data_IF_788747459564
#
_entry.id   IF_788747459564
#
_cell.length_a   1.000
_cell.length_b   1.000
_cell.length_c   1.000
_cell.angle_alpha   90.00
_cell.angle_beta   90.00
_cell.angle_gamma   90.00
#
_symmetry.space_group_name_H-M   'P 1'
#
loop_
_entity.id
_entity.type
_entity.pdbx_description
1 polymer ?
#
# COMPACT_ATOMS: atom_id res chain seq x y z
N UNK A 1 -32.86 -38.66 69.89
CA UNK A 1 -31.23 -38.90 68.92
C UNK A 1 -32.14 -37.90 67.84
N UNK A 2 -31.49 -37.17 67.66
CA UNK A 2 -31.72 -36.72 65.88
C UNK A 2 -30.54 -36.45 65.13
N UNK A 3 -30.20 -37.17 64.36
CA UNK A 3 -28.50 -37.13 63.23
C UNK A 3 -28.83 -35.94 62.08
N UNK A 4 -27.95 -34.66 62.37
CA UNK A 4 -28.01 -33.74 61.23
C UNK A 4 -27.13 -34.30 60.54
N UNK A 5 -27.90 -34.37 59.63
CA UNK A 5 -26.74 -34.49 57.87
C UNK A 5 -26.46 -33.46 57.45
N UNK A 6 -24.78 -33.27 57.66
CA UNK A 6 -24.45 -31.93 57.05
C UNK A 6 -23.95 -32.30 55.78
N UNK A 7 -24.44 -31.25 54.44
CA UNK A 7 -24.34 -31.26 53.04
C UNK A 7 -23.12 -30.60 52.89
N UNK A 8 -22.10 -30.78 52.48
CA UNK A 8 -20.60 -30.01 52.26
C UNK A 8 -21.54 -30.08 50.95
N UNK A 9 -21.52 -29.07 50.16
CA UNK A 9 -21.22 -28.47 49.28
C UNK A 9 -20.08 -27.35 48.58
N UNK A 10 -19.60 -28.27 47.43
CA UNK A 10 -18.13 -28.08 46.77
C UNK A 10 -18.81 -27.01 45.69
N UNK A 11 -18.60 -25.80 46.47
CA UNK A 11 -18.40 -24.56 45.14
C UNK A 11 -17.23 -24.72 44.10
N UNK A 12 -17.48 -25.38 43.19
CA UNK A 12 -16.55 -24.84 42.06
C UNK A 12 -16.70 -23.84 41.36
N UNK A 13 -15.39 -23.12 42.21
CA UNK A 13 -15.04 -21.48 41.48
C UNK A 13 -14.60 -21.91 40.05
N UNK A 14 -15.43 -21.75 39.17
CA UNK A 14 -14.67 -21.43 37.67
C UNK A 14 -13.89 -20.54 37.76
N UNK A 15 -12.56 -20.19 37.66
CA UNK A 15 -11.75 -19.53 37.62
C UNK A 15 -11.45 -19.29 35.68
N UNK A 16 -12.30 -18.21 35.98
CA UNK A 16 -12.48 -17.24 34.58
C UNK A 16 -11.05 -17.09 34.21
N UNK A 17 -10.18 -17.66 33.70
CA UNK A 17 -9.26 -16.87 33.17
C UNK A 17 -9.09 -15.88 32.23
N UNK A 18 -8.92 -14.17 32.36
CA UNK A 18 -9.60 -13.46 31.16
C UNK A 18 -8.05 -14.14 29.97
N UNK A 19 -7.86 -14.18 29.28
CA UNK A 19 -7.49 -14.10 28.62
C UNK A 19 -6.86 -12.15 27.97
N UNK A 20 -5.10 -11.91 28.94
CA UNK A 20 -5.00 -10.66 28.79
C UNK A 20 -5.09 -10.20 26.72
N UNK A 21 -5.33 -9.32 26.48
CA UNK A 21 -5.69 -8.78 24.95
C UNK A 21 -4.20 -8.48 24.81
N UNK A 22 -3.60 -9.38 23.63
CA UNK A 22 -2.33 -9.34 23.00
C UNK A 22 -2.26 -8.24 22.01
N UNK A 23 -1.73 -7.16 22.21
CA UNK A 23 -1.81 -6.03 21.69
C UNK A 23 -0.93 -6.11 20.12
N UNK A 24 -0.93 -6.03 19.18
CA UNK A 24 0.14 -6.13 17.97
C UNK A 24 0.88 -4.81 17.98
N UNK A 25 1.61 -4.40 17.34
CA UNK A 25 2.08 -3.17 16.97
C UNK A 25 2.71 -3.44 15.20
N UNK A 26 2.33 -2.52 14.84
CA UNK A 26 3.64 -2.24 13.30
C UNK A 26 3.42 -0.96 13.26
N UNK A 27 4.09 -0.83 11.63
CA UNK A 27 4.64 0.35 11.44
C UNK A 27 5.22 0.56 9.86
N UNK A 28 4.84 1.46 9.40
CA UNK A 28 5.45 1.53 7.98
C UNK A 28 4.60 2.33 6.76
N UNK A 29 4.11 1.92 5.68
CA UNK A 29 3.33 1.84 4.52
C UNK A 29 2.29 2.79 4.82
N UNK A 30 1.94 3.64 4.36
CA UNK A 30 1.04 5.08 3.94
C UNK A 30 -0.04 4.06 3.50
N UNK A 31 0.39 3.55 1.95
CA UNK A 31 -0.56 2.98 0.96
C UNK A 31 -1.65 1.96 1.73
N UNK A 32 -1.40 0.83 2.29
CA UNK A 32 -2.32 0.26 3.21
C UNK A 32 -3.14 0.87 4.09
N UNK A 33 -2.70 1.80 4.85
CA UNK A 33 -3.27 2.08 5.99
C UNK A 33 -4.75 2.59 6.14
N UNK A 34 -5.77 2.91 5.16
CA UNK A 34 -7.04 3.03 5.20
C UNK A 34 -7.58 1.34 4.95
N UNK A 35 -7.24 0.06 4.52
CA UNK A 35 -7.39 -1.06 4.78
C UNK A 35 -6.87 -1.48 5.84
N UNK A 36 -5.85 -1.32 6.61
CA UNK A 36 -5.53 -1.97 7.88
C UNK A 36 -6.24 -1.19 9.16
N UNK A 37 -7.00 -0.08 8.71
CA UNK A 37 -7.62 0.52 10.22
C UNK A 37 -8.86 0.14 9.81
N UNK A 38 -9.49 -0.55 8.79
CA UNK A 38 -10.68 -1.37 8.57
C UNK A 38 -10.40 -2.46 9.30
N UNK A 39 -9.52 -3.27 8.74
CA UNK A 39 -9.14 -4.80 9.57
C UNK A 39 -8.96 -4.80 10.72
N UNK A 40 -8.43 -3.59 11.09
CA UNK A 40 -8.10 -4.16 13.00
C UNK A 40 -9.24 -3.40 13.89
N UNK A 41 -10.04 -2.45 13.46
CA UNK A 41 -11.27 -2.49 14.13
C UNK A 41 -12.34 -3.79 13.91
N UNK A 42 -11.97 -4.59 12.65
CA UNK A 42 -13.10 -5.27 12.50
C UNK A 42 -12.60 -6.61 13.41
N UNK A 43 -11.08 -7.13 13.47
CA UNK A 43 -10.23 -7.94 13.94
C UNK A 43 -11.04 -8.10 16.12
N UNK A 44 -10.65 -6.38 15.91
CA UNK A 44 -10.94 -6.10 17.76
C UNK A 44 -12.07 -6.13 18.07
N UNK A 45 -13.79 -6.19 17.20
CA UNK A 45 -14.60 -6.21 17.34
C UNK A 45 -14.87 -7.69 17.34
N UNK A 46 -14.14 -9.09 16.73
CA UNK A 46 -14.37 -10.31 16.32
C UNK A 46 -13.84 -10.99 17.74
N UNK A 47 -12.43 -10.46 17.94
CA UNK A 47 -11.48 -11.37 18.90
C UNK A 47 -11.27 -10.47 20.52
N UNK A 48 -10.99 -9.31 20.38
CA UNK A 48 -10.98 -8.35 21.76
C UNK A 48 -9.63 -8.27 21.42
N UNK A 49 -8.83 -8.53 20.09
CA UNK A 49 -6.86 -8.18 20.26
C UNK A 49 -7.17 -7.13 19.35
N UNK A 50 -6.44 -6.01 19.81
CA UNK A 50 -5.80 -5.08 19.07
C UNK A 50 -4.73 -4.53 18.20
N UNK A 51 -4.96 -3.78 17.03
CA UNK A 51 -3.65 -3.88 15.98
C UNK A 51 -3.41 -2.41 16.27
N UNK A 52 -2.08 -1.71 16.69
CA UNK A 52 -1.41 0.04 17.02
C UNK A 52 -0.92 -0.17 15.59
N UNK A 53 -1.26 0.44 14.59
CA UNK A 53 -0.69 0.47 13.30
C UNK A 53 -0.06 1.94 13.35
N UNK A 54 1.30 2.03 12.81
CA UNK A 54 1.70 3.72 12.95
C UNK A 54 2.40 3.75 11.13
N UNK A 55 0.98 4.73 10.29
CA UNK A 55 1.26 5.06 9.39
C UNK A 55 2.17 6.05 9.15
N UNK A 56 3.83 5.66 8.86
CA UNK A 56 5.07 6.46 8.75
C UNK A 56 5.73 6.63 7.42
N UNK A 57 5.14 5.40 6.74
CA UNK A 57 6.32 5.75 5.40
C UNK A 57 6.61 4.42 5.30
N UNK A 58 6.93 3.22 3.91
CA UNK A 58 7.92 2.45 4.12
C UNK A 58 9.16 2.47 4.50
N UNK A 59 10.00 3.51 3.92
CA UNK A 59 11.32 3.15 4.89
C UNK A 59 11.04 3.30 6.53
N UNK A 60 10.34 4.32 7.07
CA UNK A 60 10.58 3.92 8.56
C UNK A 60 9.77 2.41 8.98
N UNK A 61 8.96 2.15 8.59
CA UNK A 61 8.60 0.40 9.04
C UNK A 61 9.70 -0.36 8.88
N UNK A 62 10.62 -0.48 7.37
CA UNK A 62 11.51 -1.16 7.30
C UNK A 62 12.69 -1.10 8.49
N UNK A 63 12.93 -0.21 8.87
CA UNK A 63 13.67 0.58 9.76
C UNK A 63 13.59 0.09 10.89
N UNK A 64 11.91 0.25 11.75
CA UNK A 64 10.92 -0.06 12.87
C UNK A 64 11.44 -1.12 12.74
N UNK A 65 11.17 -2.60 11.78
CA UNK A 65 11.07 -3.81 11.79
C UNK A 65 12.56 -4.65 12.17
N UNK A 66 13.55 -3.67 11.62
CA UNK A 66 15.23 -3.89 11.66
C UNK A 66 15.63 -3.80 13.16
N UNK A 67 15.12 -2.95 13.78
CA UNK A 67 15.16 -2.37 15.31
C UNK A 67 14.35 -2.86 16.36
N UNK A 68 13.50 -3.79 15.78
CA UNK A 68 12.54 -4.61 16.81
C UNK A 68 11.90 -4.21 17.25
N UNK A 69 11.38 -2.83 16.99
CA UNK A 69 10.30 -2.22 18.13
C UNK A 69 9.38 -2.33 17.45
N UNK A 70 8.58 -2.77 16.77
CA UNK A 70 7.18 -3.43 16.17
C UNK A 70 7.67 -4.79 16.06
N UNK A 71 6.36 -5.50 16.41
CA UNK A 71 5.99 -6.82 16.22
C UNK A 71 5.79 -7.08 14.54
N UNK A 72 5.68 -6.40 13.84
CA UNK A 72 5.83 -6.43 11.94
C UNK A 72 5.75 -4.96 11.59
N UNK A 73 6.80 -5.01 10.56
CA UNK A 73 6.82 -3.51 9.05
C UNK A 73 5.99 -3.99 7.97
N UNK A 74 5.41 -2.86 7.57
CA UNK A 74 4.88 -2.42 6.66
C UNK A 74 5.50 -1.93 5.39
N UNK A 75 5.93 -2.00 4.08
CA UNK A 75 5.98 -1.19 2.99
C UNK A 75 5.81 -1.89 1.36
N UNK A 76 5.78 -1.27 0.27
CA UNK A 76 5.08 -0.72 -1.15
C UNK A 76 5.87 -1.33 -1.65
N UNK A 77 7.83 -1.21 -0.96
CA UNK A 77 9.19 -1.74 -1.82
C UNK A 77 9.42 -2.72 -0.83
N UNK A 78 8.96 -4.21 -1.94
CA UNK A 78 9.46 -5.41 -1.42
C UNK A 78 11.14 -5.61 -1.03
N UNK A 79 11.60 -6.16 -0.20
CA UNK A 79 12.92 -6.52 0.00
C UNK A 79 13.79 -7.42 -0.95
N UNK A 80 14.71 -7.45 -1.24
CA UNK A 80 15.57 -8.28 -2.09
C UNK A 80 15.57 -9.50 -1.11
N UNK A 81 15.86 -10.47 -1.67
CA UNK A 81 16.05 -11.81 -0.72
C UNK A 81 17.19 -12.08 -0.23
N UNK A 82 18.73 -11.58 -0.41
CA UNK A 82 19.58 -11.04 0.18
C UNK A 82 19.58 -10.38 1.71
N UNK A 83 18.30 -9.19 1.55
CA UNK A 83 18.65 -8.26 2.51
C UNK A 83 17.61 -8.87 3.52
N UNK A 84 16.47 -9.74 3.16
CA UNK A 84 15.62 -10.76 4.01
C UNK A 84 16.62 -11.11 4.84
N UNK A 85 17.11 -11.99 4.36
CA UNK A 85 18.02 -12.91 5.24
C UNK A 85 19.28 -12.20 6.00
N UNK A 86 19.64 -11.36 5.31
CA UNK A 86 20.69 -10.42 6.59
C UNK A 86 20.11 -10.16 7.67
N UNK A 87 18.97 -9.33 7.52
CA UNK A 87 18.02 -9.12 8.71
C UNK A 87 17.27 -10.24 9.91
N UNK A 88 17.07 -11.22 9.21
CA UNK A 88 16.36 -12.55 9.79
C UNK A 88 15.08 -12.46 9.83
N UNK A 89 14.65 -12.29 8.08
CA UNK A 89 13.32 -11.27 8.00
C UNK A 89 12.24 -12.43 7.37
N UNK A 90 10.93 -12.53 7.26
CA UNK A 90 10.35 -12.74 5.80
C UNK A 90 9.74 -11.71 5.81
N UNK A 91 9.29 -11.99 4.75
CA UNK A 91 8.27 -10.99 4.07
C UNK A 91 6.96 -12.08 3.29
N UNK A 92 6.09 -11.39 2.77
CA UNK A 92 4.89 -11.71 2.06
C UNK A 92 4.12 -10.29 1.49
N UNK A 93 3.22 -10.19 0.45
CA UNK A 93 1.93 -9.71 -0.47
C UNK A 93 1.01 -9.50 0.63
N UNK A 94 0.49 -8.46 0.88
CA UNK A 94 -0.83 -8.43 2.06
C UNK A 94 -1.96 -8.35 1.01
N UNK A 95 -2.02 -7.40 -0.02
CA UNK A 95 -3.10 -6.88 -0.25
C UNK A 95 -2.05 -5.96 -1.87
N UNK A 96 -2.93 -5.83 -2.58
CA UNK A 96 -2.48 -5.13 -3.90
C UNK A 96 -3.52 -4.31 -4.02
N UNK A 97 -2.83 -3.13 -4.03
CA UNK A 97 -3.91 -1.78 -4.90
C UNK A 97 -3.29 -0.59 -6.15
N UNK A 98 -3.48 0.43 -6.29
CA UNK A 98 -3.22 1.28 -7.09
C UNK A 98 -2.47 2.80 -6.88
N UNK A 99 -1.88 3.23 -7.04
CA UNK A 99 -1.35 4.68 -7.64
C UNK A 99 -2.30 5.20 -8.68
N UNK A 100 -2.19 6.69 -7.94
CA UNK A 100 -3.71 7.21 -9.47
C UNK A 100 -2.56 8.82 -9.45
N UNK A 101 -2.56 9.12 -10.57
CA UNK A 101 -2.33 10.96 -10.71
C UNK A 101 -3.27 11.82 -9.76
N UNK A 102 -3.62 12.54 -8.96
CA UNK A 102 -4.25 13.21 -8.43
C UNK A 102 -3.88 14.35 -9.11
N UNK A 103 -4.87 15.65 -9.32
CA UNK A 103 -5.00 17.06 -9.95
C UNK A 103 -6.39 17.70 -9.13
N UNK A 104 -6.03 19.18 -8.86
CA UNK A 104 -6.82 20.03 -8.20
C UNK A 104 -6.55 21.44 -9.26
N UNK A 105 -7.72 20.76 -10.63
CA UNK A 105 -8.33 21.97 -11.80
C UNK A 105 -9.51 21.87 -11.58
N UNK A 106 -9.74 23.35 -12.01
CA UNK A 106 -10.97 23.71 -11.59
C UNK A 106 -11.65 23.33 -13.29
N UNK A 107 -13.21 22.90 -12.98
CA UNK A 107 -13.72 22.32 -14.04
C UNK A 107 -13.86 20.69 -14.29
N UNK A 108 -12.24 20.02 -14.11
CA UNK A 108 -12.35 18.94 -14.99
C UNK A 108 -12.51 17.66 -13.73
N UNK A 109 -12.95 16.57 -13.99
CA UNK A 109 -13.67 15.78 -13.42
C UNK A 109 -12.85 14.66 -13.02
N UNK A 110 -13.20 13.85 -12.25
CA UNK A 110 -12.39 12.66 -12.06
C UNK A 110 -12.77 11.49 -13.59
N UNK A 111 -11.46 11.29 -14.03
CA UNK A 111 -11.22 10.43 -14.96
C UNK A 111 -11.05 11.11 -16.77
N UNK A 112 -11.39 12.28 -16.43
CA UNK A 112 -11.55 13.23 -18.08
C UNK A 112 -10.20 13.09 -18.14
N UNK A 113 -8.95 13.77 -17.43
CA UNK A 113 -7.94 13.74 -17.74
C UNK A 113 -6.97 12.69 -18.07
N UNK A 114 -6.49 12.80 -19.56
CA UNK A 114 -5.41 11.51 -19.41
C UNK A 114 -3.95 11.95 -19.70
N UNK A 115 -3.21 11.41 -19.02
CA UNK A 115 -1.26 11.12 -19.09
C UNK A 115 -0.85 9.99 -19.96
N UNK A 116 0.28 10.49 -20.55
CA UNK A 116 0.98 9.60 -20.49
C UNK A 116 2.10 9.01 -19.88
N UNK A 117 2.86 8.10 -19.42
CA UNK A 117 4.05 8.19 -18.59
C UNK A 117 5.23 8.67 -19.12
N UNK A 118 5.39 8.96 -20.11
CA UNK A 118 6.08 9.91 -20.56
C UNK A 118 6.24 11.43 -19.99
N UNK A 119 4.84 11.88 -20.51
CA UNK A 119 4.01 13.59 -20.07
C UNK A 119 4.42 13.42 -18.31
N UNK A 120 4.20 12.37 -17.59
CA UNK A 120 4.13 12.22 -16.38
C UNK A 120 5.79 12.41 -15.65
N UNK A 121 6.42 11.70 -16.37
CA UNK A 121 8.01 12.34 -15.94
C UNK A 121 8.32 13.31 -16.20
N UNK A 122 8.31 13.63 -17.41
CA UNK A 122 8.28 15.05 -17.83
C UNK A 122 8.13 15.99 -16.99
N UNK A 123 6.36 15.69 -16.31
CA UNK A 123 6.30 17.06 -15.49
C UNK A 123 7.02 17.07 -14.18
N UNK A 124 7.43 15.88 -13.66
CA UNK A 124 7.86 15.65 -12.32
C UNK A 124 10.21 16.20 -12.60
N UNK A 125 9.93 15.90 -13.90
CA UNK A 125 11.45 16.05 -14.19
C UNK A 125 11.59 17.89 -13.99
N UNK A 126 10.28 18.50 -14.11
CA UNK A 126 10.45 20.09 -14.09
C UNK A 126 10.21 20.49 -15.93
N UNK A 127 10.44 19.51 -16.66
CA UNK A 127 10.22 19.97 -18.15
C UNK A 127 8.62 20.84 -18.60
N UNK A 128 8.22 19.97 -18.38
CA UNK A 128 6.67 20.21 -18.41
C UNK A 128 6.40 21.38 -17.16
N UNK A 129 5.56 22.31 -17.24
CA UNK A 129 5.58 23.45 -16.24
C UNK A 129 4.53 24.17 -16.38
N UNK A 130 3.24 23.91 -17.39
CA UNK A 130 2.36 24.07 -17.48
C UNK A 130 1.05 23.02 -17.63
N UNK A 131 0.12 23.64 -17.87
CA UNK A 131 -1.31 23.13 -18.33
C UNK A 131 -1.49 22.50 -19.69
N UNK A 132 -1.52 23.93 -20.14
CA UNK A 132 -1.52 23.86 -21.43
C UNK A 132 -0.34 23.63 -22.54
N UNK A 133 0.23 23.32 -21.58
CA UNK A 133 1.78 22.28 -22.50
C UNK A 133 1.07 21.67 -23.63
N UNK A 134 1.76 21.61 -24.65
CA UNK A 134 0.97 20.76 -26.25
C UNK A 134 1.76 18.82 -25.92
N UNK A 135 1.78 18.95 -25.15
CA UNK A 135 2.05 17.03 -24.98
C UNK A 135 0.93 16.85 -23.76
N UNK A 136 0.63 17.44 -22.87
CA UNK A 136 -0.66 17.59 -22.38
C UNK A 136 -1.77 17.54 -23.01
N UNK A 137 -2.33 18.81 -23.85
CA UNK A 137 -3.36 19.27 -24.14
C UNK A 137 -3.56 18.37 -25.89
N UNK A 138 -2.65 17.33 -26.29
CA UNK A 138 -2.74 16.40 -27.20
C UNK A 138 -3.42 15.35 -26.68
N UNK A 139 -2.83 14.71 -25.61
CA UNK A 139 -3.57 13.81 -24.57
C UNK A 139 -5.28 13.85 -24.77
N UNK A 140 -5.89 15.23 -24.57
CA UNK A 140 -6.82 16.30 -24.04
C UNK A 140 -7.61 16.69 -24.80
N UNK A 141 -7.70 16.61 -26.13
CA UNK A 141 -7.63 17.58 -27.03
C UNK A 141 -9.26 18.54 -27.13
N UNK A 142 -10.45 17.63 -26.17
CA UNK A 142 -11.66 17.96 -25.24
C UNK A 142 -11.82 18.87 -24.67
N UNK A 143 -10.24 18.95 -23.59
CA UNK A 143 -10.45 19.64 -22.62
C UNK A 143 -9.90 20.93 -22.57
N UNK A 144 -10.29 22.00 -21.81
CA UNK A 144 -9.96 23.35 -21.62
C UNK A 144 -8.70 23.87 -20.76
N UNK A 145 -7.43 23.33 -21.09
CA UNK A 145 -6.64 23.62 -20.18
C UNK A 145 -5.82 24.81 -19.29
N UNK A 146 -5.94 25.12 -18.48
CA UNK A 146 -5.42 26.97 -17.88
C UNK A 146 -4.12 26.93 -18.42
N UNK A 147 -3.63 28.33 -18.96
CA UNK A 147 -1.89 28.36 -19.17
C UNK A 147 -0.85 28.55 -18.10
N UNK A 148 -2.04 28.02 -16.31
CA UNK A 148 -1.39 28.36 -14.66
C UNK A 148 -0.18 27.09 -15.25
N UNK A 149 0.83 27.81 -14.40
CA UNK A 149 1.24 26.86 -13.64
C UNK A 149 1.59 25.21 -12.79
N UNK A 150 2.11 24.55 -13.72
CA UNK A 150 1.99 23.52 -12.87
C UNK A 150 2.64 23.15 -10.90
N UNK A 151 2.17 23.12 -10.10
CA UNK A 151 2.29 22.86 -8.72
C UNK A 151 2.72 21.40 -8.58
N UNK A 152 3.80 20.52 -8.84
CA UNK A 152 3.89 19.54 -8.28
C UNK A 152 4.32 18.95 -6.90
N UNK A 153 3.18 18.33 -6.32
CA UNK A 153 3.18 18.07 -4.92
C UNK A 153 3.84 16.03 -4.67
N UNK A 154 5.00 16.10 -3.99
CA UNK A 154 5.40 14.70 -4.01
C UNK A 154 5.91 14.35 -2.43
N UNK A 155 6.14 13.00 -1.90
CA UNK A 155 6.79 12.73 -0.97
C UNK A 155 8.05 12.96 -0.33
N UNK A 156 7.97 13.78 0.93
CA UNK A 156 9.13 14.11 1.47
C UNK A 156 9.34 12.57 2.40
N UNK A 157 8.95 11.84 2.97
CA UNK A 157 9.11 10.96 3.76
C UNK A 157 9.69 9.15 3.02
N UNK A 158 10.63 8.95 3.90
CA UNK A 158 10.79 7.62 2.73
C UNK A 158 9.60 6.60 2.88
N UNK A 159 8.89 6.08 1.29
CA UNK A 159 7.72 5.89 0.93
C UNK A 159 7.55 4.69 -0.13
N UNK A 160 6.98 3.63 0.27
CA UNK A 160 6.70 3.00 -0.73
C UNK A 160 5.98 3.12 -2.07
N UNK A 161 4.84 4.07 -1.95
CA UNK A 161 4.41 4.63 -2.66
C UNK A 161 5.76 5.27 -3.78
N UNK A 162 6.02 6.26 -3.36
CA UNK A 162 7.22 6.65 -4.04
C UNK A 162 7.84 5.91 -4.98
N UNK A 163 8.41 4.76 -4.12
CA UNK A 163 8.95 3.47 -5.31
C UNK A 163 8.20 3.13 -5.83
N UNK A 164 6.51 2.74 -5.89
CA UNK A 164 6.46 2.07 -7.01
C UNK A 164 5.77 3.44 -7.92
N UNK A 165 6.27 4.67 -7.80
CA UNK A 165 5.26 5.91 -8.79
C UNK A 165 7.01 6.06 -9.24
N UNK A 166 8.09 6.08 -8.63
CA UNK A 166 9.16 6.75 -9.77
C UNK A 166 9.71 4.99 -10.35
N UNK A 167 9.23 3.82 -9.72
CA UNK A 167 9.63 2.49 -10.67
C UNK A 167 8.90 2.34 -11.86
N UNK A 168 7.72 2.87 -11.59
CA UNK A 168 6.75 3.33 -13.10
C UNK A 168 7.45 4.46 -14.18
N UNK A 169 8.05 5.40 -13.56
CA UNK A 169 8.40 6.49 -14.35
C UNK A 169 9.91 6.04 -14.79
N UNK A 170 10.78 5.56 -13.82
CA UNK A 170 11.93 5.14 -14.51
C UNK A 170 11.49 3.85 -15.60
N UNK A 171 10.18 3.13 -15.96
CA UNK A 171 9.97 2.17 -17.17
C UNK A 171 9.55 2.98 -18.48
N UNK A 172 8.68 4.01 -18.17
CA UNK A 172 8.09 4.87 -19.02
C UNK A 172 8.64 6.25 -19.88
N UNK A 173 10.04 6.45 -18.53
CA UNK A 173 10.97 7.90 -19.03
C UNK A 173 11.91 7.34 -18.98
N UNK A 174 12.76 7.42 -20.06
CA UNK A 174 14.03 7.11 -19.93
C UNK A 174 15.19 8.33 -19.52
N UNK A 175 15.22 9.79 -19.71
CA UNK A 175 15.45 10.61 -19.17
C UNK A 175 15.50 10.55 -17.12
N UNK A 176 13.95 10.30 -16.95
CA UNK A 176 13.99 9.71 -15.12
C UNK A 176 14.65 9.03 -14.85
N UNK A 177 14.70 7.92 -15.65
CA UNK A 177 15.16 6.36 -15.35
C UNK A 177 17.20 6.66 -15.29
N UNK A 178 17.83 7.93 -15.96
CA UNK A 178 19.39 7.92 -16.09
C UNK A 178 19.46 9.17 -15.49
N UNK A 179 18.74 10.63 -14.71
CA UNK A 179 18.51 11.51 -13.91
C UNK A 179 18.32 10.78 -11.97
N UNK A 180 17.52 10.56 -12.24
CA UNK A 180 16.34 10.44 -10.86
C UNK A 180 16.71 8.52 -10.36
N UNK A 181 15.94 8.03 -11.16
CA UNK A 181 15.27 6.52 -11.28
C UNK A 181 14.73 6.02 -10.25
N UNK A 182 14.85 4.75 -9.19
CA UNK A 182 13.63 4.71 -8.26
C UNK A 182 14.23 4.31 -6.87
N UNK A 183 13.19 4.44 -5.99
CA UNK A 183 13.52 4.13 -4.52
C UNK A 183 12.37 4.81 -3.95
N UNK A 184 12.14 4.83 -2.16
CA UNK A 184 11.24 4.88 -1.49
C UNK A 184 11.69 6.41 -1.17
N UNK A 185 12.90 7.53 -1.32
CA UNK A 185 13.90 8.49 -1.44
C UNK A 185 14.08 9.05 -2.69
N UNK A 186 14.14 9.75 -3.45
CA UNK A 186 14.67 10.05 -4.88
C UNK A 186 15.18 11.49 -4.21
N UNK A 187 16.75 11.89 -5.01
CA UNK A 187 16.45 13.41 -5.76
C UNK A 187 15.51 13.98 -6.60
N UNK A 188 14.86 14.66 -5.75
CA UNK A 188 13.20 15.05 -6.67
C UNK A 188 13.99 16.53 -7.44
N UNK A 189 14.05 16.48 -8.81
CA UNK A 189 14.06 17.50 -9.96
C UNK A 189 13.20 18.89 -9.22
N UNK A 190 12.41 18.51 -8.76
CA UNK A 190 10.80 19.62 -8.79
C UNK A 190 9.87 19.28 -7.40
N UNK A 191 8.72 20.23 -7.24
CA UNK A 191 7.69 19.77 -6.51
C UNK A 191 8.17 20.10 -4.27
N UNK A 192 6.84 20.32 -3.87
CA UNK A 192 6.60 20.56 -3.06
C UNK A 192 6.27 19.20 -1.94
N UNK A 193 7.36 19.00 -1.04
CA UNK A 193 7.31 18.02 -0.14
C UNK A 193 6.11 17.79 0.71
N UNK A 194 5.41 16.61 0.86
CA UNK A 194 4.01 16.43 2.05
C UNK A 194 4.51 14.69 2.47
N UNK A 195 4.19 14.68 3.63
CA UNK A 195 4.18 13.13 3.98
C UNK A 195 3.01 12.53 4.59
N UNK A 196 3.51 11.32 3.48
CA UNK A 196 1.59 10.30 4.05
C UNK A 196 1.35 10.19 2.23
N UNK A 197 0.38 9.15 2.34
CA UNK A 197 -0.67 9.47 1.46
C UNK A 197 -1.55 10.64 1.15
N UNK A 198 -1.93 11.15 2.92
CA UNK A 198 -2.60 11.40 3.29
C UNK A 198 -2.24 13.04 3.48
N UNK A 199 -0.73 13.50 3.09
CA UNK A 199 -0.34 14.47 3.00
C UNK A 199 -0.33 15.09 2.02
N UNK A 200 0.00 14.00 0.90
CA UNK A 200 -0.31 14.13 -0.56
C UNK A 200 -1.26 15.06 -0.88
N UNK A 201 -2.37 13.90 -0.25
CA UNK A 201 -3.88 14.35 -0.88
C UNK A 201 -4.53 15.31 -0.27
N UNK A 202 -3.81 15.88 0.66
CA UNK A 202 -4.11 17.14 1.76
C UNK A 202 -3.48 18.61 0.78
N UNK A 203 -2.40 18.05 0.49
CA UNK A 203 -1.46 19.37 -0.46
C UNK A 203 -2.29 19.98 -1.71
N UNK A 204 -2.11 18.78 -2.36
CA UNK A 204 -2.95 18.79 -3.76
C UNK A 204 -4.13 19.51 -3.34
N UNK A 205 -5.60 19.27 -2.46
CA UNK A 205 -6.89 19.14 -2.42
C UNK A 205 -6.42 20.85 -2.27
N UNK A 206 -5.59 21.36 -1.81
CA UNK A 206 -5.46 22.65 -0.76
C UNK A 206 -5.10 23.85 -2.19
N UNK A 207 -4.38 23.27 -3.07
CA UNK A 207 -3.22 23.97 -3.89
C UNK A 207 -3.81 23.50 -5.27
N UNK A 208 -4.49 25.10 -5.89
CA UNK A 208 -5.11 24.87 -6.93
C UNK A 208 -3.84 24.69 -8.18
N UNK A 209 -3.81 24.20 -9.06
CA UNK A 209 -3.41 24.19 -10.08
C UNK A 209 -1.95 23.09 -9.44
N UNK A 210 -2.35 22.20 -8.85
CA UNK A 210 -1.32 21.02 -8.40
C UNK A 210 -1.88 19.35 -8.87
N UNK A 211 -0.59 18.87 -9.24
CA UNK A 211 -0.63 17.42 -9.05
C UNK A 211 0.31 16.81 -7.95
N UNK A 212 -0.30 15.45 -7.81
CA UNK A 212 0.48 14.72 -6.69
C UNK A 212 0.26 13.49 -7.33
N UNK A 213 0.79 12.30 -6.51
CA UNK A 213 0.36 10.90 -6.50
C UNK A 213 -0.43 10.02 -5.48
N UNK A 214 -1.28 9.35 -5.32
CA UNK A 214 -1.58 8.81 -3.85
C UNK A 214 -2.10 7.52 -4.27
N UNK A 215 -2.18 6.83 -3.20
CA UNK A 215 -3.19 5.01 -3.52
C UNK A 215 -4.47 5.44 -3.45
N UNK A 216 -4.90 4.77 -4.62
CA UNK A 216 -6.46 5.13 -5.20
C UNK A 216 -7.50 5.50 -4.01
N UNK A 217 -7.62 4.57 -3.09
CA UNK A 217 -9.05 4.93 -1.54
C UNK A 217 -8.48 6.35 -1.48
N UNK A 218 -7.07 6.98 -1.22
CA UNK A 218 -7.37 8.04 -0.77
C UNK A 218 -7.39 9.15 -1.62
N UNK A 219 -7.54 9.13 -3.22
CA UNK A 219 -7.80 10.02 -3.60
C UNK A 219 -9.70 9.97 -3.71
N UNK A 220 -10.32 8.81 -3.49
CA UNK A 220 -11.89 8.27 -3.32
C UNK A 220 -12.45 9.22 -2.29
N UNK A 221 -11.30 8.67 -0.94
CA UNK A 221 -12.41 9.66 0.10
C UNK A 221 -11.68 10.89 0.07
N UNK A 222 -10.69 11.06 -0.23
CA UNK A 222 -10.42 12.54 -0.28
C UNK A 222 -11.62 13.40 -1.40
N UNK A 223 -11.53 12.84 -1.92
CA UNK A 223 -12.99 13.40 -3.61
C UNK A 223 -11.89 14.34 -4.16
N UNK A 224 -10.55 13.72 -4.54
CA UNK A 224 -10.07 14.61 -5.42
C UNK A 224 -9.91 13.83 -6.89
N UNK A 225 -9.84 14.34 -7.57
CA UNK A 225 -9.49 14.81 -9.04
C UNK A 225 -8.46 13.56 -9.72
N UNK A 226 -8.57 12.60 -10.15
CA UNK A 226 -7.57 11.79 -10.56
C UNK A 226 -7.66 11.54 -11.87
N UNK A 227 -6.44 11.31 -12.66
CA UNK A 227 -6.47 11.38 -13.90
C UNK A 227 -6.39 9.62 -14.75
N UNK A 228 -6.85 9.21 -15.98
CA UNK A 228 -6.68 8.04 -16.42
C UNK A 228 -4.84 8.11 -17.03
N UNK A 229 -4.33 7.11 -17.40
CA UNK A 229 -3.51 7.32 -17.80
C UNK A 229 -3.33 5.78 -18.95
N UNK A 230 -2.19 6.40 -19.53
CA UNK A 230 -2.23 5.26 -20.97
C UNK A 230 -0.92 4.14 -20.72
N UNK A 231 -1.31 3.01 -20.45
CA UNK A 231 -1.05 1.93 -20.90
C UNK A 231 0.14 1.69 -21.26
N UNK A 232 0.95 -0.34 -20.82
CA UNK A 232 2.38 -0.46 -21.65
C UNK A 232 1.25 -0.43 -23.69
N UNK A 233 0.16 -1.19 -23.73
CA UNK A 233 -0.46 -1.02 -24.64
C UNK A 233 -0.67 0.17 -25.76
N UNK A 234 -0.71 1.20 -25.40
CA UNK A 234 -0.80 2.12 -25.23
C UNK A 234 -2.99 2.86 -25.73
N UNK A 235 -3.11 1.86 -24.85
CA UNK A 235 -5.09 2.41 -24.06
C UNK A 235 -4.64 3.02 -23.56
N UNK A 236 -5.47 4.37 -23.03
CA UNK A 236 -5.86 5.15 -22.29
C UNK A 236 -6.80 4.55 -20.87
N UNK A 237 -6.29 3.86 -19.98
CA UNK A 237 -6.90 3.31 -18.92
C UNK A 237 -7.57 4.25 -17.89
N UNK A 238 -8.45 3.54 -17.21
CA UNK A 238 -9.23 3.92 -16.01
C UNK A 238 -9.06 3.37 -14.86
N UNK A 239 -8.30 3.90 -13.64
CA UNK A 239 -8.25 3.45 -12.61
C UNK A 239 -9.45 2.71 -11.82
N UNK A 240 -9.79 1.45 -12.06
CA UNK A 240 -10.64 0.59 -11.63
C UNK A 240 -10.38 -0.89 -11.58
N UNK A 241 -11.20 -1.65 -10.14
CA UNK A 241 -10.70 -2.81 -9.93
C UNK A 241 -10.28 -3.55 -10.72
N UNK A 242 -11.09 -3.85 -11.69
CA UNK A 242 -10.78 -4.82 -12.94
C UNK A 242 -9.30 -4.60 -13.65
N UNK A 243 -9.11 -3.02 -13.76
CA UNK A 243 -7.78 -2.43 -14.23
C UNK A 243 -6.77 -2.88 -13.59
N UNK A 244 -6.59 -3.17 -12.18
CA UNK A 244 -5.95 -3.67 -11.05
C UNK A 244 -5.90 -5.02 -11.02
N UNK A 245 -6.87 -5.47 -10.95
CA UNK A 245 -6.50 -7.20 -11.35
C UNK A 245 -6.25 -7.91 -12.69
N UNK A 246 -6.40 -7.16 -13.84
CA UNK A 246 -5.76 -7.22 -15.21
C UNK A 246 -3.96 -6.97 -14.84
N UNK A 247 -3.79 -6.05 -14.42
CA UNK A 247 -1.94 -5.63 -13.95
C UNK A 247 -1.40 -6.97 -13.07
N UNK A 248 -2.58 -7.23 -12.13
CA UNK A 248 -2.24 -8.43 -11.13
C UNK A 248 -2.23 -9.26 -11.29
N UNK A 249 -2.50 -9.69 -12.42
CA UNK A 249 -2.89 -11.33 -13.07
C UNK A 249 -1.44 -11.67 -13.75
N UNK A 250 -0.57 -10.55 -14.05
CA UNK A 250 0.77 -10.75 -14.51
C UNK A 250 1.99 -11.33 -13.60
N UNK A 251 1.66 -11.30 -11.91
CA UNK A 251 2.56 -11.74 -11.02
C UNK A 251 3.12 -13.38 -11.01
N UNK A 252 3.98 -13.06 -11.11
CA UNK A 252 4.68 -14.70 -10.68
C UNK A 252 5.08 -15.06 -9.20
N UNK A 253 4.02 -15.06 -8.57
CA UNK A 253 4.48 -14.57 -7.02
C UNK A 253 5.11 -16.03 -6.53
N UNK A 254 5.24 -17.06 -7.11
CA UNK A 254 5.54 -18.51 -6.86
C UNK A 254 7.35 -19.08 -7.19
N UNK A 255 7.26 -18.12 -8.22
CA UNK A 255 8.68 -18.12 -8.75
C UNK A 255 9.96 -17.08 -8.32
N UNK A 256 9.03 -16.31 -7.46
CA UNK A 256 9.70 -15.00 -7.08
C UNK A 256 10.35 -15.21 -5.75
N UNK A 257 11.34 -15.52 -5.49
CA UNK A 257 12.19 -15.08 -4.12
C UNK A 257 11.97 -14.44 -3.10
N UNK A 258 11.50 -14.69 -1.98
CA UNK A 258 10.65 -13.30 -0.89
C UNK A 258 9.58 -12.86 -1.44
N UNK A 259 8.58 -13.59 -2.43
CA UNK A 259 7.87 -12.87 -3.17
C UNK A 259 8.28 -11.33 -3.45
N UNK A 260 9.56 -11.34 -3.86
CA UNK A 260 9.78 -10.06 -4.90
C UNK A 260 9.34 -9.75 -6.17
N UNK A 261 8.46 -8.97 -6.22
CA UNK A 261 7.70 -8.48 -7.23
C UNK A 261 6.91 -7.23 -7.42
N UNK A 262 7.13 -6.74 -8.17
CA UNK A 262 6.54 -5.11 -8.85
C UNK A 262 5.82 -5.35 -9.99
N UNK A 263 4.65 -4.27 -9.81
CA UNK A 263 3.73 -5.03 -10.67
C UNK A 263 3.46 -3.39 -11.32
N UNK A 264 4.45 -2.15 -11.58
CA UNK A 264 4.36 -1.72 -12.42
C UNK A 264 4.61 -1.70 -13.67
N UNK A 265 3.87 -1.06 -14.77
CA UNK A 265 4.01 -0.92 -16.38
C UNK A 265 3.80 -2.58 -16.33
N UNK A 266 2.77 -3.23 -16.24
CA UNK A 266 2.26 -5.03 -16.61
C UNK A 266 1.93 -4.68 -17.85
N UNK A 267 2.13 -5.76 -18.87
CA UNK A 267 0.91 -6.14 -19.87
C UNK A 267 -0.26 -5.72 -19.68
N UNK A 268 -1.01 -6.02 -21.20
CA UNK A 268 -2.48 -5.95 -21.33
C UNK A 268 -3.29 -4.74 -21.97
N UNK A 269 -4.12 -5.07 -22.36
CA UNK A 269 -4.85 -3.85 -23.07
C UNK A 269 -5.64 -2.64 -21.74
N UNK A 270 -5.87 -3.65 -20.56
CA UNK A 270 -7.07 -2.73 -19.57
C UNK A 270 -6.21 -3.24 -18.56
N UNK A 271 -4.47 -3.08 -18.44
CA UNK A 271 -3.86 -3.32 -17.33
C UNK A 271 -3.58 -2.08 -16.52
N UNK A 272 -3.89 -1.60 -15.11
CA UNK A 272 -3.63 -0.28 -15.15
C UNK A 272 -2.04 0.08 -15.12
N UNK A 273 -1.22 0.54 -15.56
CA UNK A 273 0.38 0.82 -15.67
C UNK A 273 0.75 0.77 -13.94
N UNK A 274 0.18 1.41 -13.03
CA UNK A 274 0.94 1.90 -11.80
C UNK A 274 0.02 1.06 -10.31
N UNK A 275 0.17 -0.23 -10.78
CA UNK A 275 -0.28 -1.40 -9.55
C UNK A 275 0.94 -1.51 -8.91
N UNK A 276 0.73 -1.47 -7.21
CA UNK A 276 1.86 -2.14 -6.77
C UNK A 276 1.21 -2.91 -5.47
N UNK A 277 1.81 -3.65 -4.89
CA UNK A 277 1.57 -4.29 -3.77
C UNK A 277 2.09 -4.00 -2.40
N UNK A 278 1.28 -4.19 -0.99
CA UNK A 278 1.82 -3.91 0.21
C UNK A 278 2.46 -5.10 0.55
N UNK A 279 3.75 -5.11 1.08
CA UNK A 279 4.40 -6.15 1.78
C UNK A 279 4.70 -5.93 3.36
N UNK A 280 4.26 -7.21 4.33
CA UNK A 280 4.34 -7.06 5.40
C UNK A 280 5.64 -7.61 6.02
N UNK A 281 6.57 -7.23 6.53
CA UNK A 281 7.71 -7.67 7.25
C UNK A 281 7.79 -8.40 8.20
N UNK A 282 8.05 -9.54 9.00
CA UNK A 282 8.13 -9.95 10.20
C UNK A 282 9.66 -10.86 10.73
N UNK A 283 10.05 -10.73 11.82
CA UNK A 283 11.17 -11.92 11.95
C UNK A 283 10.76 -12.72 11.77
N UNK A 284 11.67 -14.18 11.67
CA UNK A 284 11.60 -15.47 11.62
C UNK A 284 12.06 -15.96 13.09
N UNK A 285 12.21 -15.48 13.93
CA UNK A 285 12.46 -15.67 15.27
C UNK A 285 12.54 -14.35 15.87
N UNK A 286 11.01 -13.86 16.31
CA UNK A 286 10.37 -12.86 17.23
C UNK A 286 11.27 -12.94 18.19
N UNK A 287 11.15 -12.04 18.82
CA UNK A 287 11.58 -11.41 20.14
C UNK A 287 10.75 -11.78 21.08
N UNK A 288 8.99 -11.28 20.71
CA UNK A 288 8.07 -11.34 21.64
C UNK A 288 7.34 -12.53 20.03
N UNK A 289 7.55 -13.76 20.82
CA UNK A 289 6.90 -14.72 20.27
C UNK A 289 4.54 -15.00 20.31
N UNK A 290 4.26 -14.00 21.49
CA UNK A 290 2.96 -14.00 21.86
C UNK A 290 2.60 -13.06 20.71
N UNK A 291 3.28 -11.62 20.53
CA UNK A 291 2.73 -11.08 19.41
C UNK A 291 2.78 -11.74 18.74
N UNK A 292 4.14 -12.13 18.13
CA UNK A 292 3.97 -12.32 16.44
C UNK A 292 3.52 -13.33 16.32
N UNK A 293 2.63 -14.44 16.98
CA UNK A 293 1.95 -15.61 16.56
C UNK A 293 0.01 -14.72 16.56
N UNK A 294 0.09 -13.75 17.23
CA UNK A 294 -0.99 -12.98 17.45
C UNK A 294 -1.70 -11.95 16.07
N UNK A 295 -0.10 -11.70 15.56
CA UNK A 295 -0.02 -10.80 14.32
C UNK A 295 -0.50 -11.43 13.45
N UNK A 296 0.46 -12.92 13.29
CA UNK A 296 -0.13 -14.51 12.24
C UNK A 296 -1.24 -14.62 12.33
N UNK A 297 -2.15 -14.47 13.48
CA UNK A 297 -3.29 -14.62 13.58
C UNK A 297 -4.54 -13.70 12.33
N UNK A 298 -3.92 -12.18 13.06
CA UNK A 298 -4.30 -11.37 12.16
C UNK A 298 -4.62 -10.86 11.06
N UNK A 299 -3.15 -11.45 10.64
CA UNK A 299 -2.78 -11.66 8.77
C UNK A 299 -3.93 -12.91 7.75
N UNK A 300 -3.46 -14.14 8.76
CA UNK A 300 -4.49 -14.66 8.46
C UNK A 300 -5.77 -14.54 8.54
N UNK A 301 -6.65 -14.35 9.73
CA UNK A 301 -8.15 -13.02 9.43
C UNK A 301 -8.01 -12.55 8.66
N UNK A 302 -7.68 -11.91 8.12
CA UNK A 302 -7.35 -10.71 6.91
C UNK A 302 -7.30 -11.85 5.50
N UNK A 303 -6.94 -12.33 5.36
CA UNK A 303 -7.24 -13.28 4.32
C UNK A 303 -8.36 -13.69 3.91
N UNK A 304 -8.82 -14.77 5.21
CA UNK A 304 -10.28 -15.37 5.50
C UNK A 304 -11.20 -14.44 5.52
N UNK A 305 -11.69 -13.59 6.02
CA UNK A 305 -12.80 -12.72 6.25
C UNK A 305 -12.80 -11.35 5.76
N UNK A 306 -11.16 -10.95 5.37
CA UNK A 306 -10.74 -9.39 4.68
C UNK A 306 -11.31 -8.96 3.78
N UNK A 307 -11.60 -9.96 2.59
CA UNK A 307 -11.51 -9.65 1.45
C UNK A 307 -12.67 -8.38 0.96
N UNK A 308 -13.52 -8.28 1.57
CA UNK A 308 -14.66 -7.91 1.71
C UNK A 308 -14.72 -6.23 1.29
N UNK A 309 -13.97 -6.36 2.75
CA UNK A 309 -13.24 -4.44 3.24
C UNK A 309 -12.48 -4.44 2.10
N UNK A 310 -11.57 -4.65 2.23
CA UNK A 310 -10.39 -4.81 0.94
C UNK A 310 -11.16 -4.13 -0.27
N UNK A 311 -11.78 -5.21 -0.76
CA UNK A 311 -12.90 -4.87 -2.01
C UNK A 311 -13.58 -3.69 -1.92
N UNK A 312 -14.01 -3.33 -0.70
CA UNK A 312 -15.10 -1.90 -0.35
C UNK A 312 -14.06 -0.21 -0.68
N UNK A 313 -12.54 -1.02 -0.15
CA UNK A 313 -11.84 0.30 -0.32
C UNK A 313 -10.76 0.09 -1.55
N UNK A 314 -11.66 -0.76 -2.81
CA UNK A 314 -10.79 -0.89 -4.15
C UNK A 314 -9.39 -1.46 -3.84
N UNK A 315 -8.78 -1.87 -2.80
CA UNK A 315 -7.89 -3.10 -2.39
C UNK A 315 -8.49 -4.27 -3.26
N UNK A 316 -7.26 -5.14 -3.67
CA UNK A 316 -7.16 -6.27 -4.73
C UNK A 316 -7.37 -7.42 -3.63
N UNK A 317 -7.64 -8.46 -2.89
CA UNK A 317 -6.89 -9.47 -1.96
C UNK A 317 -6.21 -10.16 -2.73
N UNK A 318 -5.46 -11.15 -2.16
CA UNK A 318 -4.46 -11.60 -2.51
C UNK A 318 -5.43 -13.10 -3.21
N UNK A 319 -4.79 -13.60 -4.35
CA UNK A 319 -5.25 -14.35 -4.88
C UNK A 319 -5.10 -16.07 -3.86
N UNK A 320 -6.27 -16.85 -3.55
CA UNK A 320 -5.94 -18.31 -2.58
C UNK A 320 -4.57 -18.92 -2.82
N UNK A 321 -4.26 -19.34 -3.99
CA UNK A 321 -3.00 -19.78 -4.11
C UNK A 321 -2.29 -19.15 -3.74
N UNK A 322 -1.81 -18.42 -4.02
CA UNK A 322 -0.74 -17.01 -3.35
C UNK A 322 -0.94 -17.25 -1.71
N UNK A 323 -2.33 -17.10 -0.93
CA UNK A 323 -2.31 -17.03 0.56
C UNK A 323 -2.28 -18.26 1.13
N UNK A 324 -2.60 -19.87 0.01
CA UNK A 324 -2.18 -21.35 0.94
C UNK A 324 -0.05 -20.73 0.63
N UNK A 325 0.35 -20.23 0.06
CA UNK A 325 2.03 -20.10 -0.12
C UNK A 325 2.48 -19.49 0.72
N UNK A 326 1.86 -18.48 0.84
CA UNK A 326 1.99 -17.57 2.06
C UNK A 326 1.97 -18.03 3.81
N UNK A 327 0.90 -19.20 3.74
CA UNK A 327 0.62 -19.96 5.06
C UNK A 327 1.79 -21.08 5.29
N UNK A 328 2.28 -21.48 4.17
CA UNK A 328 3.17 -23.03 4.09
C UNK A 328 4.42 -21.71 4.61
N UNK A 329 5.20 -20.61 4.35
CA UNK A 329 5.80 -20.06 4.23
C UNK A 329 6.21 -19.55 5.35
N UNK A 330 4.87 -19.26 6.48
CA UNK A 330 4.84 -18.81 8.03
C UNK A 330 5.14 -20.29 8.39
N UNK A 331 4.38 -21.11 8.41
CA UNK A 331 4.58 -22.57 9.15
C UNK A 331 6.07 -23.34 9.24
N UNK A 332 6.99 -22.71 7.85
CA UNK A 332 8.54 -23.11 7.35
C UNK A 332 9.62 -22.46 8.53
N UNK A 333 9.19 -21.05 8.27
CA UNK A 333 9.73 -20.20 8.57
C UNK A 333 9.94 -18.99 9.82
N UNK A 334 8.42 -19.35 10.40
CA UNK A 334 8.17 -18.62 11.98
C UNK A 334 8.51 -19.65 12.83
N UNK A 335 9.74 -19.54 13.54
CA UNK A 335 9.94 -20.18 15.05
C UNK A 335 9.43 -19.41 16.02
N UNK A 336 8.03 -20.23 16.44
CA UNK A 336 6.96 -20.31 17.07
C UNK A 336 7.65 -20.41 18.91
#
# INVERSE_FOLDING_TARGET
MQFIKSILAAGIVAASTSALAVDITGAGATFPFPLYSKWADAYKKETGNGLNYQSIGSGAGIKQIQAKTVTFGASDMPLKAEQLEKDGLLQWPQAIGALVPVVNLEGIKPGELIFSGEVLGDIYLGKIKKWDDPAITKLNPKLKLPGEAITVVRRSDGSGTTFVWTDYLSKVNAEWKSKVGAGTAVEWPTGVGAKGNEGVAGNVGQTRNSIGYVEYAYAKQTKLTYAGVVNKAGKAVQPTVQSFQAAAANAEWAKSPGYYVILTDQPGETSWPITGATFILMHKAPVDKAASAEAIKFFKWAFEKGDRIAEELDYIPMPDAVVKLIEKTWSADIKS
#
